data_IF_528897583581
#
_entry.id   IF_528897583581
#
_cell.length_a   1.000
_cell.length_b   1.000
_cell.length_c   1.000
_cell.angle_alpha   90.00
_cell.angle_beta   90.00
_cell.angle_gamma   90.00
#
_symmetry.space_group_name_H-M   'P 1'
#
loop_
_entity.id
_entity.type
_entity.pdbx_description
1 polymer ?
#
# COMPACT_ATOMS: atom_id res chain seq x y z
N UNK A 1 -24.01 21.18 20.04
CA UNK A 1 -23.52 19.70 19.82
C UNK A 1 -23.57 19.52 18.38
N UNK A 2 -21.77 19.04 18.46
CA UNK A 2 -21.02 18.84 16.94
C UNK A 2 -20.92 17.68 16.86
N UNK A 3 -22.05 17.30 15.63
CA UNK A 3 -22.28 16.06 14.77
C UNK A 3 -20.87 15.65 14.47
N UNK A 4 -20.24 14.64 14.93
CA UNK A 4 -19.29 14.10 14.13
C UNK A 4 -19.59 13.08 12.95
N UNK A 5 -19.87 13.75 11.53
CA UNK A 5 -20.29 13.37 10.26
C UNK A 5 -18.90 12.32 10.12
N UNK A 6 -19.24 10.89 10.54
CA UNK A 6 -18.41 9.94 10.31
C UNK A 6 -18.39 9.81 9.16
N UNK A 7 -17.73 9.54 8.40
CA UNK A 7 -16.92 8.66 6.76
C UNK A 7 -17.05 7.75 6.91
N UNK A 8 -18.64 6.88 6.90
CA UNK A 8 -18.89 5.56 6.37
C UNK A 8 -18.51 5.23 4.82
N UNK A 9 -17.26 4.69 4.73
CA UNK A 9 -16.97 4.12 3.50
C UNK A 9 -17.50 2.49 3.57
N UNK A 10 -18.43 2.16 2.13
CA UNK A 10 -18.70 0.64 2.35
C UNK A 10 -17.27 -0.14 2.17
N UNK A 11 -16.49 0.35 1.74
CA UNK A 11 -14.63 -0.77 1.67
C UNK A 11 -13.48 0.22 2.38
N UNK A 12 -12.87 -0.75 2.76
CA UNK A 12 -11.61 -0.38 3.23
C UNK A 12 -10.86 -0.14 2.17
N UNK A 13 -10.09 1.39 3.01
CA UNK A 13 -9.60 2.16 1.96
C UNK A 13 -8.13 1.71 1.96
N UNK A 14 -7.35 1.19 2.96
CA UNK A 14 -6.20 1.65 3.57
C UNK A 14 -5.20 0.03 2.73
N UNK A 15 -5.24 0.10 1.73
CA UNK A 15 -4.57 -0.70 0.13
C UNK A 15 -3.28 -0.40 0.29
N UNK A 16 -2.97 1.05 0.89
CA UNK A 16 -1.92 1.04 0.61
C UNK A 16 -0.69 0.65 1.44
N UNK A 17 -1.22 0.13 2.98
CA UNK A 17 -0.67 -0.59 4.03
C UNK A 17 -0.01 -2.07 3.13
N UNK A 18 -0.19 -2.57 2.22
CA UNK A 18 0.45 -3.80 1.22
C UNK A 18 0.93 -3.23 0.50
N UNK A 19 2.38 -4.07 0.93
CA UNK A 19 3.08 -3.31 -0.08
C UNK A 19 3.27 -3.56 -1.87
N UNK A 20 2.50 -4.75 -1.90
CA UNK A 20 2.21 -5.29 -3.47
C UNK A 20 1.06 -4.36 -4.24
N UNK A 21 0.39 -3.95 -3.11
CA UNK A 21 -1.16 -3.02 -3.56
C UNK A 21 -0.41 -1.38 -3.63
N UNK A 22 0.79 -1.13 -2.91
CA UNK A 22 1.26 0.06 -3.01
C UNK A 22 2.01 -0.06 -4.42
N UNK A 23 2.52 -1.06 -4.84
CA UNK A 23 3.04 -1.05 -6.51
C UNK A 23 2.37 -0.52 -7.24
N UNK A 24 1.20 -1.22 -7.41
CA UNK A 24 -0.11 -1.32 -8.08
C UNK A 24 -0.46 0.56 -8.20
N UNK A 25 -0.67 1.11 -6.77
CA UNK A 25 -0.79 2.87 -6.58
C UNK A 25 0.27 3.61 -7.77
N UNK A 26 1.56 3.11 -7.55
CA UNK A 26 2.65 3.82 -7.81
C UNK A 26 2.76 3.71 -9.49
N UNK A 27 2.24 2.57 -10.27
CA UNK A 27 1.91 2.13 -11.34
C UNK A 27 1.21 3.49 -11.85
N UNK A 28 -0.10 3.18 -11.32
CA UNK A 28 -1.21 3.93 -11.77
C UNK A 28 -1.12 5.25 -11.55
N UNK A 29 -0.13 5.76 -10.52
CA UNK A 29 0.17 7.10 -10.48
C UNK A 29 0.90 8.45 -11.31
N UNK A 30 2.00 6.88 -11.91
CA UNK A 30 3.33 7.20 -12.41
C UNK A 30 2.38 7.46 -14.39
N UNK A 31 1.41 7.00 -14.61
CA UNK A 31 0.75 6.20 -15.47
C UNK A 31 0.03 7.44 -16.19
N UNK A 32 -1.02 8.24 -15.19
CA UNK A 32 -1.60 9.32 -15.11
C UNK A 32 -0.81 10.32 -15.39
N UNK A 33 0.17 10.66 -14.61
CA UNK A 33 1.25 12.04 -14.95
C UNK A 33 1.84 11.70 -16.17
N UNK A 34 2.26 10.80 -16.93
CA UNK A 34 2.52 10.76 -18.07
C UNK A 34 1.74 10.88 -18.65
N UNK A 35 -0.03 10.60 -18.97
CA UNK A 35 -0.70 10.85 -19.44
C UNK A 35 -0.68 12.51 -19.32
N UNK A 36 -1.17 12.54 -18.41
CA UNK A 36 -1.13 14.57 -17.95
C UNK A 36 0.24 15.47 -18.59
N UNK A 37 1.11 14.63 -18.68
CA UNK A 37 2.18 16.06 -19.04
C UNK A 37 3.21 15.33 -20.03
N UNK A 38 3.13 14.66 -20.89
CA UNK A 38 4.08 13.61 -21.69
C UNK A 38 5.31 13.92 -21.43
N UNK A 39 5.81 15.36 -21.37
CA UNK A 39 7.38 15.77 -21.56
C UNK A 39 8.13 15.68 -20.42
N UNK A 40 7.63 14.73 -19.29
CA UNK A 40 8.05 14.25 -18.36
C UNK A 40 7.90 12.94 -17.90
N UNK A 41 7.74 12.37 -18.71
CA UNK A 41 7.68 10.87 -19.24
C UNK A 41 8.84 9.92 -18.18
N UNK A 42 9.90 10.72 -18.81
CA UNK A 42 11.47 9.82 -18.08
C UNK A 42 11.51 10.05 -17.00
N UNK A 43 11.53 11.11 -16.58
CA UNK A 43 11.08 11.48 -14.85
C UNK A 43 10.51 10.51 -13.66
N UNK A 44 9.00 10.02 -14.31
CA UNK A 44 8.16 9.99 -13.56
C UNK A 44 8.49 8.17 -13.78
N UNK A 45 8.54 8.03 -14.59
CA UNK A 45 9.50 6.37 -15.52
C UNK A 45 10.93 6.12 -14.26
N UNK A 46 11.33 6.81 -14.49
CA UNK A 46 12.81 6.82 -13.08
C UNK A 46 12.33 6.79 -12.14
N UNK A 47 11.57 7.68 -11.56
CA UNK A 47 10.90 7.80 -9.82
C UNK A 47 10.04 6.28 -9.43
N UNK A 48 9.22 5.95 -10.57
CA UNK A 48 8.52 4.88 -10.36
C UNK A 48 9.00 3.65 -10.43
N UNK A 49 9.94 3.72 -11.13
CA UNK A 49 10.44 2.03 -10.94
C UNK A 49 11.47 2.02 -9.83
N UNK A 50 12.70 3.27 -9.54
CA UNK A 50 13.56 3.18 -8.45
C UNK A 50 12.16 2.68 -6.59
N UNK A 51 11.01 3.56 -6.76
CA UNK A 51 10.07 3.24 -6.00
C UNK A 51 9.56 1.66 -5.58
N UNK A 52 9.22 1.37 -7.12
CA UNK A 52 9.11 0.13 -6.84
C UNK A 52 10.14 -0.66 -6.99
N UNK A 53 11.52 -1.28 -6.81
CA UNK A 53 12.38 -1.80 -6.44
C UNK A 53 12.87 -1.59 -4.89
N UNK A 54 12.48 -0.60 -3.86
CA UNK A 54 11.92 -0.60 -2.42
C UNK A 54 10.82 -0.83 -1.53
N UNK A 55 9.66 -0.92 -2.90
CA UNK A 55 8.47 -1.73 -2.45
C UNK A 55 8.76 -3.44 -2.44
N UNK A 56 9.31 -3.62 -3.61
CA UNK A 56 9.41 -5.22 -3.76
C UNK A 56 10.53 -5.80 -2.97
N UNK A 57 11.45 -5.03 -2.51
CA UNK A 57 12.37 -5.61 -1.19
C UNK A 57 12.09 -5.46 -0.07
N UNK A 58 10.73 -4.05 -0.28
CA UNK A 58 10.14 -4.61 1.73
C UNK A 58 9.03 -5.69 1.34
N UNK A 59 8.26 -5.99 0.61
CA UNK A 59 7.46 -7.09 0.24
C UNK A 59 8.10 -8.44 0.60
N UNK A 60 9.14 -9.03 -0.11
CA UNK A 60 9.80 -9.83 0.37
C UNK A 60 11.09 -9.68 1.77
N UNK A 61 10.72 -8.80 2.29
CA UNK A 61 11.35 -9.11 3.55
C UNK A 61 10.04 -8.66 4.45
N UNK A 62 8.73 -8.32 4.35
CA UNK A 62 7.36 -9.06 4.87
C UNK A 62 6.76 -10.53 4.86
N UNK A 63 7.20 -11.24 3.75
CA UNK A 63 7.47 -12.47 3.42
C UNK A 63 7.48 -12.96 4.64
N UNK A 64 9.15 -13.08 4.31
CA UNK A 64 10.28 -13.98 5.25
C UNK A 64 10.14 -13.31 6.74
N UNK A 65 9.72 -12.35 7.00
CA UNK A 65 9.74 -12.44 8.71
C UNK A 65 8.29 -12.49 8.84
N UNK A 66 7.15 -12.80 8.44
CA UNK A 66 6.36 -13.22 9.09
C UNK A 66 6.25 -14.60 8.13
N UNK A 67 6.52 -15.41 7.49
CA UNK A 67 6.36 -16.96 7.39
C UNK A 67 6.62 -17.20 8.93
N UNK A 68 8.22 -16.23 9.41
CA UNK A 68 8.24 -16.67 10.80
C UNK A 68 7.42 -17.08 11.98
N UNK A 69 6.22 -15.80 11.80
CA UNK A 69 5.55 -15.19 13.17
C UNK A 69 4.68 -16.13 13.40
N UNK A 70 5.16 -16.18 15.14
CA UNK A 70 4.39 -17.70 16.30
C UNK A 70 3.14 -16.70 16.51
N UNK A 71 2.91 -15.56 16.76
CA UNK A 71 2.05 -14.72 17.28
C UNK A 71 1.38 -14.12 15.65
N UNK A 72 0.27 -14.29 15.34
CA UNK A 72 -0.41 -14.10 14.21
C UNK A 72 -1.48 -12.66 14.79
N UNK A 73 -2.06 -12.68 15.56
CA UNK A 73 -3.22 -12.01 16.17
C UNK A 73 -2.01 -10.36 16.64
N UNK A 74 -2.86 -9.17 16.20
CA UNK A 74 -2.65 -8.13 16.53
C UNK A 74 -3.61 -6.72 17.00
N UNK A 75 -3.61 -6.01 17.70
CA UNK A 75 -4.51 -5.08 18.28
C UNK A 75 -4.38 -3.76 17.77
N UNK A 76 -5.42 -3.22 16.89
CA UNK A 76 -5.06 -1.77 16.41
C UNK A 76 -5.76 -0.47 17.06
N UNK A 77 -5.18 0.68 17.32
CA UNK A 77 -6.35 1.83 17.64
C UNK A 77 -7.56 1.81 16.76
N UNK A 78 -7.00 1.78 15.40
CA UNK A 78 -7.71 1.98 14.11
C UNK A 78 -7.72 0.86 13.01
N UNK A 79 -8.29 0.54 12.72
CA UNK A 79 -8.70 -0.59 12.13
C UNK A 79 -8.38 -0.43 10.50
N UNK A 80 -7.10 -0.25 10.26
CA UNK A 80 -6.58 -0.23 8.94
C UNK A 80 -5.26 -1.52 8.19
N UNK A 81 -5.25 -2.35 8.99
CA UNK A 81 -4.05 -3.16 8.59
C UNK A 81 -4.16 -4.31 8.16
N UNK A 82 -6.00 -4.34 7.65
CA UNK A 82 -6.29 -5.66 7.15
C UNK A 82 -5.78 -6.21 6.26
N UNK A 83 -5.35 -4.97 4.96
CA UNK A 83 -4.82 -6.04 3.57
C UNK A 83 -3.55 -6.28 4.10
N UNK A 84 -2.65 -5.53 4.87
CA UNK A 84 -1.67 -6.03 5.34
C UNK A 84 -1.63 -7.67 5.80
N UNK A 85 -2.11 -7.28 6.63
CA UNK A 85 -2.59 -8.48 7.44
C UNK A 85 -3.21 -9.92 6.55
N UNK A 86 -4.06 -10.17 6.11
CA UNK A 86 -4.25 -11.03 4.49
C UNK A 86 -3.08 -11.01 3.89
N UNK A 87 -2.22 -10.10 3.28
CA UNK A 87 -1.05 -9.97 2.30
C UNK A 87 -0.24 -11.41 3.20
N UNK A 88 0.24 -11.55 4.70
CA UNK A 88 0.83 -11.68 5.05
C UNK A 88 0.65 -12.76 5.92
N UNK A 89 -0.84 -13.03 6.29
CA UNK A 89 -1.43 -14.36 7.12
C UNK A 89 -1.01 -13.90 8.36
N UNK A 90 -1.57 -12.48 8.70
CA UNK A 90 -1.81 -12.14 9.83
C UNK A 90 -2.85 -11.94 10.58
N UNK A 91 -3.37 -11.79 12.11
CA UNK A 91 -4.93 -11.31 11.97
C UNK A 91 -4.89 -10.80 13.29
#
# INVERSE_FOLDING_TARGET
EHGEEGHTHELDPHVWLAPSLAIKQVASIRDQLIEAYPEKQEVWTKNAAAYTEKLQALHQLYQETFKQAKQRSFVTQHTAYNYLALEYGLN
#
